data_IF_011850632724
#
_entry.id   IF_011850632724
#
_cell.length_a   1.000
_cell.length_b   1.000
_cell.length_c   1.000
_cell.angle_alpha   90.00
_cell.angle_beta   90.00
_cell.angle_gamma   90.00
#
_symmetry.space_group_name_H-M   'P 1'
#
loop_
_entity.id
_entity.type
_entity.pdbx_description
1 polymer ?
#
# COMPACT_ATOMS: atom_id res chain seq x y z
N UNK A 1 -9.17 10.52 -9.23
CA UNK A 1 -8.48 11.52 -9.58
C UNK A 1 -7.33 10.58 -10.43
N UNK A 2 -6.45 9.95 -9.56
CA UNK A 2 -5.34 9.34 -10.13
C UNK A 2 -4.03 9.64 -10.21
N UNK A 3 -4.09 10.85 -9.61
CA UNK A 3 -2.85 11.99 -9.50
C UNK A 3 -1.69 11.67 -8.52
N UNK A 4 -2.28 10.64 -7.80
CA UNK A 4 -1.65 10.14 -6.25
C UNK A 4 -0.15 9.91 -6.97
N UNK A 5 1.06 10.01 -6.19
CA UNK A 5 1.96 9.75 -6.80
C UNK A 5 2.71 8.09 -5.95
N UNK A 6 1.63 7.99 -4.47
CA UNK A 6 1.68 6.91 -3.63
C UNK A 6 0.34 6.99 -2.81
N UNK A 7 -0.43 5.51 -3.19
CA UNK A 7 -1.51 5.37 -2.00
C UNK A 7 -1.28 3.86 -1.52
N UNK A 8 -1.78 3.72 -0.26
CA UNK A 8 -1.19 2.66 0.46
C UNK A 8 -2.06 2.39 1.53
N UNK A 9 -2.47 1.00 1.91
CA UNK A 9 -3.53 0.93 3.71
C UNK A 9 -2.79 -0.08 4.09
N UNK A 10 -2.76 0.81 5.25
CA UNK A 10 -2.84 -0.60 6.69
C UNK A 10 -3.58 -1.65 6.70
N UNK A 11 -2.75 -2.51 6.66
CA UNK A 11 -4.09 -4.27 6.27
C UNK A 11 -2.57 -5.22 6.16
N UNK A 12 -4.18 -6.52 6.30
CA UNK A 12 -2.75 -7.67 5.97
C UNK A 12 -3.36 -7.91 4.41
N UNK A 13 -2.00 -9.19 4.01
CA UNK A 13 -2.43 -9.33 2.31
C UNK A 13 -3.69 -10.04 2.58
N UNK A 14 -4.33 -10.96 3.23
CA UNK A 14 -5.63 -11.58 3.05
C UNK A 14 -6.79 -10.41 3.00
N UNK A 15 -6.70 -9.57 3.59
CA UNK A 15 -7.69 -8.29 3.57
C UNK A 15 -7.57 -7.33 2.81
N UNK A 16 -6.45 -7.38 2.06
CA UNK A 16 -6.51 -7.01 0.79
C UNK A 16 -6.70 -7.73 -0.26
N UNK A 17 -6.39 -8.81 -0.53
CA UNK A 17 -7.21 -9.99 -1.73
C UNK A 17 -9.02 -10.16 -1.81
N UNK A 18 -9.48 -10.19 -0.18
CA UNK A 18 -10.71 -10.00 0.09
C UNK A 18 -11.44 -8.59 -0.44
N UNK A 19 -10.89 -7.37 0.37
CA UNK A 19 -11.35 -5.93 -0.38
C UNK A 19 -11.29 -5.92 -1.76
N UNK A 20 -10.41 -6.41 -2.85
CA UNK A 20 -10.47 -6.48 -4.45
C UNK A 20 -11.29 -6.92 -4.84
N UNK A 21 -11.48 -8.60 -4.21
CA UNK A 21 -12.66 -9.59 -4.85
C UNK A 21 -14.12 -8.46 -4.70
N UNK A 22 -14.20 -8.38 -3.36
CA UNK A 22 -15.44 -7.53 -3.08
C UNK A 22 -15.88 -6.23 -4.47
N UNK A 23 -14.68 -5.84 -4.31
CA UNK A 23 -15.18 -3.82 -5.42
C UNK A 23 -15.00 -4.84 -6.81
N UNK A 24 -14.42 -5.50 -7.48
CA UNK A 24 -14.68 -6.07 -8.36
C UNK A 24 -15.62 -7.15 -8.66
N UNK A 25 -16.67 -7.51 -7.76
CA UNK A 25 -17.65 -7.76 -7.97
C UNK A 25 -19.09 -6.33 -7.79
N UNK A 26 -18.37 -5.39 -7.25
CA UNK A 26 -19.13 -4.10 -7.72
C UNK A 26 -18.93 -3.22 -8.98
N UNK A 27 -18.15 -3.77 -9.62
CA UNK A 27 -18.21 -3.18 -11.55
C UNK A 27 -17.10 -1.77 -10.59
N UNK A 28 -16.37 -2.08 -9.63
CA UNK A 28 -15.13 -1.06 -9.61
C UNK A 28 -14.26 -1.07 -10.52
N UNK A 29 -13.57 0.12 -10.80
CA UNK A 29 -12.76 0.57 -12.00
C UNK A 29 -11.26 0.28 -11.38
N UNK A 30 -10.74 -1.55 -12.06
CA UNK A 30 -9.55 -1.57 -11.90
C UNK A 30 -8.27 -0.91 -11.39
N UNK A 31 -8.21 0.30 -12.72
CA UNK A 31 -7.05 1.39 -12.73
C UNK A 31 -6.59 1.59 -11.35
N UNK A 32 -7.27 2.24 -10.85
CA UNK A 32 -6.71 3.07 -9.83
C UNK A 32 -5.85 2.31 -8.17
N UNK A 33 -6.87 1.20 -8.20
CA UNK A 33 -6.81 0.14 -7.22
C UNK A 33 -6.09 -1.33 -7.58
N UNK A 34 -5.14 -1.10 -8.99
CA UNK A 34 -4.21 -1.74 -9.30
C UNK A 34 -2.92 -1.29 -8.57
N UNK A 35 -2.68 0.55 -8.31
CA UNK A 35 -1.85 1.24 -7.87
C UNK A 35 -1.57 1.00 -6.46
N UNK A 36 -2.98 0.60 -5.89
CA UNK A 36 -3.10 0.68 -4.26
C UNK A 36 -2.05 -0.39 -3.80
N UNK A 37 -1.26 0.25 -3.15
CA UNK A 37 -0.17 -0.64 -2.32
C UNK A 37 -0.79 -1.23 -0.83
N UNK A 38 -1.13 -2.50 -0.79
CA UNK A 38 -1.30 -2.97 0.95
C UNK A 38 -0.61 -4.80 0.66
N UNK A 39 -0.24 -5.16 2.21
CA UNK A 39 0.06 -4.23 3.24
C UNK A 39 1.19 -3.27 2.78
N UNK A 40 1.28 -1.81 3.74
CA UNK A 40 2.43 -1.06 3.67
C UNK A 40 3.39 -1.42 4.53
N UNK A 41 4.33 -0.58 4.27
CA UNK A 41 5.65 -0.79 5.27
C UNK A 41 6.49 -1.73 4.45
N UNK A 42 7.66 -1.39 4.49
CA UNK A 42 9.01 -2.41 4.38
C UNK A 42 9.07 -3.54 5.30
N UNK A 43 9.09 -4.74 4.73
CA UNK A 43 9.14 -6.09 4.61
C UNK A 43 9.79 -6.47 6.02
N UNK A 44 10.72 -6.08 6.24
CA UNK A 44 12.38 -6.50 7.07
C UNK A 44 11.42 -5.42 8.58
N UNK A 45 10.47 -5.09 8.68
CA UNK A 45 10.16 -4.40 9.44
C UNK A 45 8.63 -4.73 10.30
N UNK A 46 9.15 -5.81 10.50
CA UNK A 46 7.89 -7.04 11.50
C UNK A 46 7.07 -6.65 12.78
N UNK A 47 7.59 -5.30 13.57
CA UNK A 47 6.96 -4.45 14.55
C UNK A 47 5.51 -4.59 14.53
N UNK A 48 4.52 -4.78 15.31
CA UNK A 48 3.01 -4.65 15.31
C UNK A 48 3.39 -3.44 16.22
N UNK A 49 4.48 -2.81 16.83
CA UNK A 49 4.33 -1.14 17.54
C UNK A 49 3.80 -0.31 16.39
N UNK A 50 3.25 1.21 17.06
CA UNK A 50 2.65 1.77 16.03
C UNK A 50 4.04 2.78 15.47
N UNK A 51 5.09 2.62 16.65
CA UNK A 51 6.19 3.30 15.91
C UNK A 51 6.90 2.48 14.81
N UNK A 52 6.99 1.18 15.15
CA UNK A 52 8.02 0.46 14.39
C UNK A 52 7.07 0.22 12.55
N UNK A 53 6.20 0.65 12.65
CA UNK A 53 4.70 0.65 11.88
C UNK A 53 5.11 1.59 10.91
N UNK A 54 5.06 2.89 11.76
CA UNK A 54 5.70 4.44 11.48
C UNK A 54 7.05 4.28 10.57
N UNK A 55 7.94 3.75 11.54
CA UNK A 55 9.14 3.97 10.44
C UNK A 55 8.93 3.05 9.31
N UNK A 56 8.55 1.76 9.49
CA UNK A 56 8.54 0.80 8.15
C UNK A 56 7.45 1.73 7.10
N UNK A 57 6.77 2.21 7.24
CA UNK A 57 5.76 3.49 5.94
C UNK A 57 6.85 4.00 5.65
N UNK A 58 7.25 5.34 6.40
CA UNK A 58 8.15 6.22 6.10
C UNK A 58 9.73 5.53 5.13
N UNK A 59 9.87 4.43 5.16
CA UNK A 59 11.42 3.81 4.35
C UNK A 59 10.40 3.66 3.46
N UNK A 60 9.55 3.00 3.37
CA UNK A 60 8.53 2.46 1.77
C UNK A 60 8.50 4.11 1.00
N UNK A 61 7.95 4.98 1.73
CA UNK A 61 7.84 5.73 1.13
C UNK A 61 8.73 6.62 0.44
N UNK A 62 10.21 6.61 1.02
CA UNK A 62 11.31 6.74 0.84
C UNK A 62 11.74 5.92 -0.29
N UNK A 63 11.84 5.00 -0.33
CA UNK A 63 12.05 3.80 -1.31
C UNK A 63 11.46 4.39 -2.67
N UNK A 64 10.23 4.66 -2.40
CA UNK A 64 9.13 5.02 -3.64
C UNK A 64 9.57 6.27 -4.75
N UNK A 65 9.96 7.32 -3.81
CA UNK A 65 10.71 9.13 -4.43
C UNK A 65 11.66 8.83 -4.94
N UNK A 66 12.62 8.24 -4.30
CA UNK A 66 13.85 7.80 -4.66
C UNK A 66 14.11 6.68 -5.80
N UNK A 67 13.79 5.73 -6.09
CA UNK A 67 13.59 4.92 -7.38
C UNK A 67 13.33 5.87 -8.19
N UNK A 68 12.69 6.57 -8.57
CA UNK A 68 12.32 7.88 -9.88
C UNK A 68 13.18 9.03 -10.33
N UNK A 69 14.73 8.72 -8.97
CA UNK A 69 15.78 9.73 -8.65
C UNK A 69 16.89 9.12 -9.40
N UNK A 70 16.58 7.97 -10.06
CA UNK A 70 17.88 7.56 -10.84
C UNK A 70 17.58 6.52 -12.17
#
# INVERSE_FOLDING_TARGET
>A
RGDFRYAGVIGSETKNQRFRYRLAGKGGANEPLARLRCPIGLPDVKGKLPAEIAVGIAGEIISVYQQHVA
#
